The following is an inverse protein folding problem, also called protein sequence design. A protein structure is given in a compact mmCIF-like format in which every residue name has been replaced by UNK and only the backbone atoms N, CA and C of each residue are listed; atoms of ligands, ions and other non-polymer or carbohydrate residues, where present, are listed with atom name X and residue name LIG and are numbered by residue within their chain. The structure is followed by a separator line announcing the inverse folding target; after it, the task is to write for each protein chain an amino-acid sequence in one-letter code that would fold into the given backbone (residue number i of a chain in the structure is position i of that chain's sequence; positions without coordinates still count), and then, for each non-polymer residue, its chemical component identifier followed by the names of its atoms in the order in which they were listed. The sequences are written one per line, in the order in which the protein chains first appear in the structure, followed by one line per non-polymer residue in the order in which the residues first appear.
data_IF_984288316795
#
_entry.id   IF_984288316795
#
_cell.length_a   1.000
_cell.length_b   1.000
_cell.length_c   1.000
_cell.angle_alpha   90.00
_cell.angle_beta   90.00
_cell.angle_gamma   90.00
#
_symmetry.space_group_name_H-M   'P 1'
#
loop_
_entity.id
_entity.type
_entity.pdbx_description
1 polymer ?
#
# COMPACT_ATOMS: atom_id res chain seq x y z
N UNK A 1 -17.62 -18.41 -3.87
CA UNK A 1 -17.23 -16.75 -4.58
C UNK A 1 -16.87 -16.34 -3.53
N UNK A 2 -17.28 -16.18 -2.14
CA UNK A 2 -16.59 -15.33 -1.36
C UNK A 2 -15.06 -15.38 -0.82
N UNK A 3 -15.07 -17.16 -0.78
CA UNK A 3 -13.66 -17.64 -0.12
C UNK A 3 -12.37 -16.98 -1.65
N UNK A 4 -12.93 -16.88 -2.54
CA UNK A 4 -12.00 -16.31 -3.31
C UNK A 4 -11.92 -15.05 -3.50
N UNK A 5 -12.65 -13.62 -3.41
CA UNK A 5 -12.60 -12.59 -2.85
C UNK A 5 -11.75 -12.62 -2.39
N UNK A 6 -12.12 -13.22 -0.66
CA UNK A 6 -11.20 -12.75 0.55
C UNK A 6 -9.98 -13.22 0.33
N UNK A 7 -9.54 -14.42 -0.39
CA UNK A 7 -8.33 -14.63 -1.29
C UNK A 7 -7.48 -13.16 -2.15
N UNK A 8 -8.15 -12.69 -3.33
CA UNK A 8 -7.91 -11.88 -3.82
C UNK A 8 -7.28 -10.74 -2.61
N UNK A 9 -7.92 -10.23 -1.91
CA UNK A 9 -8.31 -9.52 -0.71
C UNK A 9 -7.38 -9.59 -0.32
N UNK A 10 -6.83 -10.25 0.66
CA UNK A 10 -5.50 -10.72 1.48
C UNK A 10 -4.34 -10.57 1.01
N UNK A 11 -4.37 -11.53 -0.74
CA UNK A 11 -2.96 -11.51 -1.34
C UNK A 11 -2.71 -10.07 -1.67
N UNK A 12 -3.31 -9.08 -2.13
CA UNK A 12 -3.13 -7.92 -2.64
C UNK A 12 -3.04 -7.03 -1.25
N UNK A 13 -3.58 -7.06 -0.58
CA UNK A 13 -3.06 -6.33 0.59
C UNK A 13 -1.53 -6.90 1.30
N UNK A 14 -1.60 -7.87 1.05
CA UNK A 14 0.17 -8.68 1.31
C UNK A 14 1.33 -8.05 0.31
N UNK A 15 0.32 -8.04 -1.10
CA UNK A 15 1.74 -7.29 -2.14
C UNK A 15 1.88 -6.05 -1.85
N UNK A 16 1.12 -5.50 -1.68
CA UNK A 16 0.81 -3.86 -0.69
C UNK A 16 2.13 -3.38 0.68
N UNK A 17 1.37 -4.23 1.31
CA UNK A 17 2.04 -3.98 2.67
C UNK A 17 3.84 -4.87 2.61
N UNK A 18 3.59 -5.77 2.14
CA UNK A 18 4.65 -6.60 2.12
C UNK A 18 5.56 -5.86 1.11
N UNK A 19 5.32 -5.21 -0.12
CA UNK A 19 5.89 -4.30 -0.80
C UNK A 19 6.48 -3.47 -0.27
N UNK A 20 6.25 -2.27 0.94
CA UNK A 20 6.48 -1.10 1.55
C UNK A 20 7.49 -1.82 2.11
N UNK A 21 7.58 -2.84 3.17
CA UNK A 21 8.47 -3.65 3.99
C UNK A 21 9.74 -3.85 3.25
N UNK A 22 9.37 -4.33 2.21
CA UNK A 22 10.30 -4.64 1.11
C UNK A 22 11.36 -3.38 0.91
N UNK A 23 10.30 -2.94 0.46
CA UNK A 23 11.30 -1.09 -0.06
C UNK A 23 12.12 -0.35 1.01
N UNK A 24 11.46 -0.63 2.19
CA UNK A 24 12.40 0.00 3.66
C UNK A 24 13.25 -0.81 4.04
N UNK A 25 13.43 -1.99 4.07
CA UNK A 25 13.98 -2.99 4.86
C UNK A 25 15.36 -3.93 3.55
N UNK A 26 15.16 -4.02 2.69
CA UNK A 26 15.92 -4.60 1.71
C UNK A 26 16.49 -3.57 0.53
N UNK A 27 15.48 -3.05 -0.22
CA UNK A 27 15.50 -2.01 -0.97
C UNK A 27 16.70 -1.05 -0.82
N UNK A 28 16.24 -0.65 0.13
CA UNK A 28 17.09 1.13 0.67
C UNK A 28 18.33 0.86 1.35
N UNK A 29 18.52 -0.40 1.57
CA UNK A 29 20.09 -0.55 2.49
C UNK A 29 20.66 -1.36 0.78
N UNK A 30 20.08 -1.88 0.20
CA UNK A 30 20.97 -2.38 -0.79
C UNK A 30 21.86 -1.46 -1.83
N UNK A 31 20.69 -0.09 -1.58
CA UNK A 31 21.27 1.13 -2.52
C UNK A 31 22.38 1.82 -2.37
N UNK A 32 23.09 1.32 -0.96
CA UNK A 32 24.34 1.84 -0.23
C UNK A 32 25.61 1.52 -0.79
N UNK A 33 25.07 0.07 -1.63
CA UNK A 33 26.00 -0.38 -2.38
C UNK A 33 26.64 0.15 -3.59
N UNK A 34 25.57 0.51 -4.14
CA UNK A 34 25.82 1.70 -5.39
C UNK A 34 26.90 2.43 -5.46
N UNK A 35 28.11 2.60 -5.75
CA UNK A 35 28.61 3.88 -5.30
C UNK A 35 28.34 4.87 -6.40
N UNK A 36 28.11 5.05 -7.56
CA UNK A 36 27.70 5.96 -8.58
C UNK A 36 25.86 6.92 -8.24
N UNK A 37 25.88 7.53 -8.10
CA UNK A 37 24.57 8.20 -7.45
C UNK A 37 23.35 8.39 -8.75
N UNK A 38 23.80 8.43 -9.78
CA UNK A 38 23.03 8.55 -11.29
C UNK A 38 22.74 6.66 -11.25
N UNK A 39 23.85 6.15 -11.25
CA UNK A 39 23.03 4.56 -11.33
C UNK A 39 22.45 4.25 -10.23
N UNK A 40 22.22 4.66 -9.30
CA UNK A 40 21.32 4.37 -7.93
C UNK A 40 19.74 4.90 -7.96
N UNK A 41 19.78 6.10 -8.51
CA UNK A 41 19.09 6.62 -9.35
C UNK A 41 17.62 6.41 -10.13
N UNK A 42 18.81 5.39 -11.56
CA UNK A 42 18.50 4.71 -12.72
C UNK A 42 17.43 3.66 -12.24
N UNK A 43 18.29 2.76 -11.05
CA UNK A 43 18.35 1.50 -10.93
C UNK A 43 16.58 1.59 -9.78
N UNK A 44 16.69 2.55 -9.25
CA UNK A 44 15.63 3.10 -8.40
C UNK A 44 14.27 3.39 -9.03
N UNK A 45 14.33 4.21 -10.15
CA UNK A 45 13.28 4.14 -11.15
C UNK A 45 12.79 3.28 -11.74
N UNK A 46 13.54 2.33 -12.49
CA UNK A 46 13.31 0.98 -12.79
C UNK A 46 12.49 0.08 -11.67
N UNK A 47 12.98 0.23 -10.70
CA UNK A 47 12.27 -0.90 -9.81
C UNK A 47 11.19 -0.22 -8.98
N UNK A 48 11.04 1.36 -8.79
CA UNK A 48 9.74 1.77 -8.48
C UNK A 48 8.51 2.11 -9.65
N UNK A 49 8.47 1.61 -10.96
CA UNK A 49 7.83 1.71 -11.92
C UNK A 49 7.30 0.63 -12.44
N UNK A 50 7.90 -0.68 -11.86
CA UNK A 50 7.18 -1.95 -12.04
C UNK A 50 6.42 -1.94 -10.87
N UNK A 51 6.92 -1.69 -9.67
CA UNK A 51 6.38 -1.87 -8.02
C UNK A 51 5.41 -0.80 -8.22
N UNK A 52 4.90 0.12 -8.44
CA UNK A 52 3.84 1.09 -8.22
C UNK A 52 2.70 0.44 -9.10
N UNK A 53 3.24 0.09 -10.58
CA UNK A 53 1.76 -0.26 -11.19
C UNK A 53 1.14 -1.64 -10.16
N UNK A 54 2.28 -2.46 -9.48
CA UNK A 54 1.54 -3.17 -8.80
C UNK A 54 0.80 -2.80 -7.78
N UNK A 55 1.00 -1.41 -6.95
CA UNK A 55 0.46 -0.91 -6.10
C UNK A 55 -1.01 -0.38 -6.28
N UNK A 56 -0.84 0.52 -7.60
CA UNK A 56 -2.30 0.89 -8.51
C UNK A 56 -3.17 -0.43 -8.19
N UNK A 57 -2.65 -1.93 -8.99
CA UNK A 57 -3.78 -3.10 -8.98
C UNK A 57 -3.89 -3.12 -7.56
N UNK A 58 -3.31 -3.19 -6.44
CA UNK A 58 -3.25 -3.64 -5.22
C UNK A 58 -4.22 -3.29 -4.90
N UNK A 59 -4.72 -1.32 -4.96
CA UNK A 59 -5.74 -0.46 -4.91
C UNK A 59 -7.25 -0.46 -5.08
N UNK A 60 -6.81 -0.32 -6.39
CA UNK A 60 -8.04 -1.08 -7.32
C UNK A 60 -9.12 -2.16 -6.62
N UNK A 61 -8.29 -3.66 -6.75
CA UNK A 61 -8.56 -5.07 -6.20
C UNK A 61 -8.85 -4.92 -4.78
N UNK A 62 -7.90 -4.12 -3.77
CA UNK A 62 -8.63 -3.96 -2.53
C UNK A 62 -9.57 -3.39 -2.30
N UNK A 63 -10.14 -2.49 -3.22
CA UNK A 63 -11.24 -1.59 -2.96
C UNK A 63 -12.64 -2.44 -3.56
N UNK A 64 -12.37 -2.79 -4.82
CA UNK A 64 -13.61 -4.03 -5.38
C UNK A 64 -13.93 -4.91 -4.59
N UNK A 65 -12.60 -5.67 -3.97
CA UNK A 65 -13.09 -7.02 -3.20
C UNK A 65 -13.59 -6.57 -2.36
N UNK A 66 -13.12 -5.29 -1.15
CA UNK A 66 -13.21 -5.22 0.28
C UNK A 66 -14.86 -4.33 0.17
N UNK A 67 -15.31 -3.99 -1.01
CA UNK A 67 -16.88 -3.49 -1.17
C UNK A 67 -17.68 -4.48 -1.28
N UNK A 68 -17.41 -5.72 -2.09
CA UNK A 68 -18.03 -6.63 -2.36
C UNK A 68 -18.06 -7.52 -1.10
N UNK A 69 -16.98 -7.82 -0.78
CA UNK A 69 -17.08 -8.07 0.79
C UNK A 69 -18.15 -7.50 1.80
N UNK A 70 -18.35 -6.56 1.95
CA UNK A 70 -18.94 -5.46 2.42
C UNK A 70 -20.54 -5.68 2.39
N UNK A 71 -21.03 -5.70 1.14
CA UNK A 71 -22.22 -5.77 0.48
C UNK A 71 -22.88 -6.86 0.96
N UNK A 72 -22.09 -8.35 0.91
CA UNK A 72 -22.40 -9.71 0.69
C UNK A 72 -22.63 -10.47 1.57
N UNK A 73 -21.56 -10.18 2.90
CA UNK A 73 -21.42 -11.12 4.07
C UNK A 73 -21.17 -10.03 5.58
N UNK A 74 -21.20 -8.79 6.05
CA UNK A 74 -21.80 -7.98 6.92
C UNK A 74 -22.56 -7.07 6.72
N UNK A 75 -24.11 -7.37 6.70
CA UNK A 75 -24.27 -6.30 7.03
C UNK A 75 -24.46 -4.76 8.30
N UNK A 76 -24.06 -5.86 9.21
CA UNK A 76 -23.50 -5.22 10.96
C UNK A 76 -22.51 -4.46 10.53
N UNK A 77 -21.58 -4.59 9.95
CA UNK A 77 -20.69 -3.64 9.24
C UNK A 77 -20.81 -2.07 9.16
N UNK A 78 -22.07 -1.57 8.69
CA UNK A 78 -22.30 -0.52 8.59
C UNK A 78 -22.27 -0.15 9.71
N UNK A 79 -22.71 0.11 11.13
CA UNK A 79 -23.26 0.70 12.38
C UNK A 79 -21.73 0.61 13.13
N UNK A 80 -20.55 -0.31 12.65
CA UNK A 80 -19.92 -0.30 13.42
C UNK A 80 -18.70 0.79 13.33
N UNK A 81 -18.49 1.76 13.76
CA UNK A 81 -17.53 2.97 13.98
C UNK A 81 -16.23 2.73 13.24
N UNK A 82 -15.67 1.71 13.93
CA UNK A 82 -14.67 1.21 13.35
C UNK A 82 -14.17 1.00 11.99
N UNK A 83 -15.30 0.47 11.42
CA UNK A 83 -15.28 -0.01 9.86
C UNK A 83 -14.90 1.32 8.87
N UNK A 84 -15.89 2.64 9.29
CA UNK A 84 -15.54 4.03 8.95
C UNK A 84 -14.24 4.42 9.29
N UNK A 85 -13.18 4.55 10.08
CA UNK A 85 -11.89 4.69 10.17
C UNK A 85 -11.07 3.58 9.56
N UNK A 86 -11.46 2.53 9.64
CA UNK A 86 -10.77 1.54 8.39
C UNK A 86 -10.81 2.06 6.96
N UNK A 87 -11.77 2.34 7.02
CA UNK A 87 -11.97 2.91 5.62
C UNK A 87 -11.45 3.94 5.37
N UNK A 88 -11.83 5.78 6.16
CA UNK A 88 -10.79 6.68 6.04
C UNK A 88 -9.25 6.61 6.27
N UNK A 89 -8.97 5.46 6.73
CA UNK A 89 -7.30 5.38 6.69
C UNK A 89 -7.24 4.68 5.22
N UNK A 90 -7.62 3.60 4.45
CA UNK A 90 -7.49 3.34 3.20
C UNK A 90 -7.21 4.32 2.64
N UNK A 91 -8.61 5.36 2.74
CA UNK A 91 -8.35 6.62 2.03
C UNK A 91 -7.45 7.60 1.44
N UNK A 92 -6.74 7.85 3.09
CA UNK A 92 -5.63 8.31 3.47
C UNK A 92 -4.53 7.61 3.00
N UNK A 93 -4.55 6.29 3.35
CA UNK A 93 -2.88 5.61 2.74
C UNK A 93 -3.04 5.75 0.89
N UNK A 94 -4.29 5.32 -0.28
CA UNK A 94 -4.17 6.04 -1.43
C UNK A 94 -3.76 6.97 -1.45
N UNK A 95 -4.57 8.81 -0.82
CA UNK A 95 -3.42 9.98 -1.31
C UNK A 95 -2.33 9.53 -1.42
N UNK A 96 -1.74 9.51 -0.05
CA UNK A 96 -0.10 10.03 0.23
C UNK A 96 0.56 8.83 -1.25
N UNK A 97 0.24 7.77 -1.45
CA UNK A 97 0.23 6.58 -2.55
C UNK A 97 0.19 7.86 -3.65
N UNK A 98 -0.86 8.06 -3.84
CA UNK A 98 -0.67 9.23 -5.09
C UNK A 98 -0.10 10.17 -4.96
N UNK A 99 0.04 10.92 -4.16
CA UNK A 99 1.03 11.86 -3.89
C UNK A 99 2.69 11.59 -4.08
N UNK A 100 2.66 10.70 -3.86
CA UNK A 100 4.23 9.85 -4.20
C UNK A 100 4.91 9.70 -5.66
N UNK A 101 3.26 8.98 -6.62
CA UNK A 101 3.92 8.84 -7.17
C UNK A 101 3.36 10.02 -8.18
N UNK A 102 2.44 10.90 -8.17
CA UNK A 102 2.33 11.65 -9.44
C UNK A 102 3.17 13.04 -8.66
N UNK A 103 3.75 13.09 -7.71
CA UNK A 103 4.44 14.35 -7.78
C UNK A 103 6.04 14.10 -7.26
N UNK A 104 6.38 13.06 -6.79
CA UNK A 104 7.12 12.66 -6.11
C UNK A 104 8.43 12.05 -7.15
N UNK A 105 7.96 10.99 -7.63
CA UNK A 105 7.85 10.39 -8.09
C UNK A 105 8.69 10.66 -10.00
N UNK A 106 7.42 11.24 -10.26
CA UNK A 106 7.46 12.08 -11.77
C UNK A 106 8.42 12.98 -11.79
N UNK A 107 8.82 13.90 -10.86
CA UNK A 107 9.44 15.07 -10.37
C UNK A 107 11.00 14.57 -10.17
N UNK A 108 11.06 13.35 -10.49
CA UNK A 108 12.71 12.94 -10.02
C UNK A 108 12.75 13.22 -8.44
N UNK A 109 11.79 13.39 -7.63
CA UNK A 109 12.28 13.54 -5.84
C UNK A 109 12.52 12.68 -4.95
N UNK A 110 12.93 11.62 -5.78
CA UNK A 110 13.25 9.90 -4.98
C UNK A 110 13.29 10.08 -3.15
N UNK A 111 14.74 11.14 -2.88
CA UNK A 111 15.09 11.30 -1.31
C UNK A 111 13.60 11.02 -0.84
N UNK A 112 12.80 11.73 -0.75
CA UNK A 112 11.53 11.35 0.35
C UNK A 112 10.53 10.88 0.18
N UNK A 113 10.36 9.66 -0.99
CA UNK A 113 9.77 8.65 -0.62
C UNK A 113 10.04 7.44 -0.25
N UNK A 114 11.18 7.51 0.66
CA UNK A 114 10.99 6.62 1.81
C UNK A 114 10.25 7.25 3.07
N UNK A 115 10.04 7.51 3.34
CA UNK A 115 9.74 8.27 4.49
C UNK A 115 8.19 8.69 4.74
N UNK A 116 7.15 8.87 3.12
CA UNK A 116 6.18 8.63 2.85
C UNK A 116 5.67 7.10 2.96
N UNK A 117 6.51 6.16 2.31
CA UNK A 117 6.21 4.86 2.49
C UNK A 117 6.12 4.31 3.68
N UNK A 118 7.48 4.67 4.61
CA UNK A 118 7.09 4.54 6.13
C UNK A 118 6.19 4.97 6.41
N UNK A 119 5.88 6.35 6.67
CA UNK A 119 4.33 6.45 7.36
C UNK A 119 2.93 5.89 6.60
N UNK A 120 3.13 5.34 5.55
CA UNK A 120 1.74 4.59 4.60
C UNK A 120 1.62 3.12 5.33
N UNK A 121 3.09 2.63 5.41
CA UNK A 121 3.28 0.95 6.21
C UNK A 121 2.81 1.62 7.62
N UNK A 122 2.66 2.28 8.39
CA UNK A 122 2.76 2.66 9.45
C UNK A 122 0.69 2.69 9.81
N UNK A 123 0.47 3.53 9.01
CA UNK A 123 -1.23 3.43 8.43
C UNK A 123 -1.58 2.02 8.55
N UNK A 124 -0.89 0.91 7.49
CA UNK A 124 -1.35 -0.42 7.05
C UNK A 124 -1.39 -0.90 8.18
N UNK A 125 -0.42 -1.11 9.40
CA UNK A 125 -0.62 -1.75 10.39
C UNK A 125 -1.44 -1.79 11.53
N UNK A 126 -1.82 -0.10 11.28
CA UNK A 126 -2.98 0.29 12.39
C UNK A 126 -4.49 -0.34 11.35
N UNK A 127 -4.98 -0.21 9.89
CA UNK A 127 -5.53 -1.02 9.74
C UNK A 127 -5.68 -2.55 9.77
N UNK A 128 -4.47 -2.78 9.93
CA UNK A 128 -4.36 -4.48 10.18
C UNK A 128 -4.91 -4.40 11.68
N UNK A 129 -4.63 -3.93 12.34
CA UNK A 129 -4.98 -4.28 14.12
C UNK A 129 -6.23 -3.84 14.26
N UNK A 130 -6.77 -3.14 13.58
CA UNK A 130 -8.34 -2.94 13.26
C UNK A 130 -9.10 -4.05 12.76
N UNK A 131 -8.36 -4.35 11.88
CA UNK A 131 -9.12 -5.86 11.35
C UNK A 131 -8.99 -7.07 12.53
N UNK A 132 -7.89 -7.16 13.03
CA UNK A 132 -7.90 -7.93 13.97
C UNK A 132 -8.77 -7.95 15.37
N UNK A 133 -8.93 -6.64 15.91
CA UNK A 133 -9.77 -6.40 16.82
C UNK A 133 -11.11 -6.66 16.61
N UNK A 134 -11.99 -6.07 15.59
CA UNK A 134 -12.60 -6.09 15.20
C UNK A 134 -13.49 -7.51 14.54
N UNK A 135 -12.49 -9.06 14.81
CA UNK A 135 -12.45 -10.11 14.36
C UNK A 135 -13.61 -10.81 15.42
#
# INVERSE_FOLDING_TARGET
MIKSLLFLHLFFAIVWVGGMVYSLLFLRPSLREIAQEEQRGKFLKQVFSKFFLAVWLSIIVLFLTGMSLWHGYRKDFSDNSLFHIKLFLFGLMVIIFTYIYFFLFRRNKLSHIPNLIGVNLLLSILILLIIIYIR
#
